data_IF_035254277775
#
_entry.id   IF_035254277775
#
_cell.length_a   1.000
_cell.length_b   1.000
_cell.length_c   1.000
_cell.angle_alpha   90.00
_cell.angle_beta   90.00
_cell.angle_gamma   90.00
#
_symmetry.space_group_name_H-M   'P 1'
#
loop_
_entity.id
_entity.type
_entity.pdbx_description
1 polymer ?
#
# COMPACT_ATOMS: atom_id res chain seq x y z
N UNK A 1 -9.59 -1.32 -6.99
CA UNK A 1 -10.78 -0.13 -6.82
C UNK A 1 -11.49 -1.65 -5.45
N UNK A 2 -11.94 -0.52 -4.56
CA UNK A 2 -12.59 -1.74 -3.59
C UNK A 2 -14.28 -1.96 -3.71
N UNK A 3 -14.53 -0.63 -4.50
CA UNK A 3 -15.57 -0.52 -4.75
C UNK A 3 -16.30 -0.45 -6.12
N UNK A 4 -16.63 -0.46 -7.31
CA UNK A 4 -17.09 0.32 -8.41
C UNK A 4 -18.37 0.96 -8.60
N UNK A 5 -18.59 1.53 -8.90
CA UNK A 5 -19.77 2.34 -9.47
C UNK A 5 -20.23 2.53 -11.14
N UNK A 6 -21.07 1.89 -11.61
CA UNK A 6 -21.09 1.78 -12.97
C UNK A 6 -22.22 2.60 -13.61
N UNK A 7 -22.18 4.17 -14.00
CA UNK A 7 -23.17 4.53 -14.37
C UNK A 7 -23.46 4.33 -16.11
N UNK A 8 -24.52 4.25 -16.27
CA UNK A 8 -25.27 4.02 -17.57
C UNK A 8 -26.38 5.54 -17.29
N UNK A 9 -26.35 5.54 -18.64
CA UNK A 9 -26.76 7.15 -19.07
C UNK A 9 -27.60 7.51 -20.33
N UNK A 10 -27.83 6.19 -20.79
CA UNK A 10 -28.94 6.02 -22.49
C UNK A 10 -28.72 4.27 -22.57
N UNK A 11 -29.15 4.52 -23.99
CA UNK A 11 -29.73 2.95 -24.54
C UNK A 11 -27.98 2.53 -25.10
N UNK A 12 -27.10 3.36 -25.63
CA UNK A 12 -25.72 2.81 -25.21
C UNK A 12 -24.70 2.99 -24.31
N UNK A 13 -24.64 1.49 -24.08
CA UNK A 13 -24.17 1.43 -22.59
C UNK A 13 -23.14 0.04 -22.83
N UNK A 14 -22.81 -0.76 -24.12
CA UNK A 14 -21.84 -1.77 -24.40
C UNK A 14 -20.33 -1.41 -23.88
N UNK A 15 -19.97 -0.46 -23.32
CA UNK A 15 -18.60 0.06 -23.05
C UNK A 15 -18.84 -0.40 -21.18
N UNK A 16 -19.98 0.63 -20.78
CA UNK A 16 -20.39 0.33 -19.26
C UNK A 16 -20.30 -1.17 -19.30
N UNK A 17 -20.72 -2.19 -19.68
CA UNK A 17 -20.87 -3.82 -19.99
C UNK A 17 -19.44 -4.13 -20.02
N UNK A 18 -18.52 -4.20 -20.88
CA UNK A 18 -17.28 -4.19 -20.63
C UNK A 18 -17.03 -4.11 -19.40
N UNK A 19 -16.63 -3.27 -18.89
CA UNK A 19 -16.28 -2.50 -17.36
C UNK A 19 -16.77 -3.66 -16.41
N UNK A 20 -18.25 -3.92 -16.63
CA UNK A 20 -18.95 -4.35 -15.30
C UNK A 20 -18.57 -5.92 -15.60
N UNK A 21 -18.19 -6.57 -16.76
CA UNK A 21 -17.54 -7.69 -16.87
C UNK A 21 -16.10 -8.03 -16.50
N UNK A 22 -15.77 -6.90 -16.51
CA UNK A 22 -14.20 -6.95 -15.62
C UNK A 22 -14.28 -6.84 -14.31
N UNK A 23 -15.25 -5.75 -13.61
CA UNK A 23 -15.03 -6.17 -12.34
C UNK A 23 -15.26 -7.30 -11.49
N UNK A 24 -16.71 -7.53 -12.12
CA UNK A 24 -17.15 -9.00 -11.75
C UNK A 24 -16.18 -9.86 -11.79
N UNK A 25 -15.15 -10.16 -12.97
CA UNK A 25 -14.38 -11.05 -12.93
C UNK A 25 -12.98 -10.79 -12.00
N UNK A 26 -12.78 -9.85 -11.85
CA UNK A 26 -11.87 -9.08 -10.36
C UNK A 26 -12.91 -9.59 -8.87
N UNK A 27 -14.02 -10.06 -8.82
CA UNK A 27 -14.49 -9.56 -7.86
C UNK A 27 -14.91 -8.23 -6.89
N UNK A 28 -14.74 -7.68 -7.79
CA UNK A 28 -14.81 -6.21 -7.36
C UNK A 28 -16.72 -6.03 -7.08
N UNK A 29 -17.16 -5.40 -5.92
CA UNK A 29 -18.61 -5.02 -5.42
C UNK A 29 -18.28 -3.76 -7.21
N UNK A 30 -20.05 -3.94 -7.21
CA UNK A 30 -20.16 -3.46 -8.44
C UNK A 30 -21.64 -2.62 -8.28
N UNK A 31 -21.57 -1.22 -7.90
CA UNK A 31 -22.85 -0.62 -7.97
C UNK A 31 -23.85 -0.08 -9.42
N UNK A 32 -24.22 -0.52 -10.03
CA UNK A 32 -24.67 -0.03 -11.02
C UNK A 32 -26.11 0.53 -11.02
N UNK A 33 -26.01 2.10 -11.74
CA UNK A 33 -26.67 2.81 -11.80
C UNK A 33 -27.09 3.52 -13.36
N UNK A 34 -28.57 3.77 -13.36
CA UNK A 34 -28.89 4.55 -14.20
C UNK A 34 -29.21 5.55 -14.06
N UNK A 35 -28.28 6.45 -14.86
CA UNK A 35 -28.29 8.15 -14.44
C UNK A 35 -29.28 8.70 -15.30
N UNK A 36 -29.89 10.43 -14.75
CA UNK A 36 -30.21 11.22 -15.60
C UNK A 36 -31.64 10.51 -16.43
N UNK A 37 -32.26 9.66 -15.06
CA UNK A 37 -33.69 9.09 -15.15
C UNK A 37 -34.51 10.36 -16.05
N UNK A 38 -34.26 11.51 -15.42
CA UNK A 38 -35.14 12.77 -15.92
C UNK A 38 -35.04 13.05 -17.47
N UNK A 39 -33.80 12.47 -18.18
CA UNK A 39 -33.48 13.10 -19.59
C UNK A 39 -34.39 11.92 -20.31
N UNK A 40 -34.34 10.66 -19.79
CA UNK A 40 -34.70 9.42 -20.53
C UNK A 40 -36.24 9.82 -20.78
N UNK A 41 -36.71 8.92 -22.23
CA UNK A 41 -38.16 8.48 -22.42
C UNK A 41 -38.58 7.13 -21.84
N UNK A 42 -37.82 6.48 -21.23
CA UNK A 42 -38.40 5.24 -21.22
C UNK A 42 -37.15 4.33 -20.03
N UNK A 43 -36.90 4.87 -19.31
CA UNK A 43 -36.11 4.53 -18.07
C UNK A 43 -36.23 3.36 -17.30
N UNK A 44 -37.78 2.75 -17.30
CA UNK A 44 -38.14 1.70 -16.92
C UNK A 44 -37.38 0.00 -17.48
N UNK A 45 -37.64 0.30 -19.19
CA UNK A 45 -37.12 -0.74 -20.05
C UNK A 45 -36.01 -0.76 -20.24
N UNK A 46 -35.00 0.51 -20.25
CA UNK A 46 -33.69 0.68 -20.33
C UNK A 46 -32.96 -0.23 -18.73
N UNK A 47 -33.34 0.45 -17.49
CA UNK A 47 -33.24 -0.60 -16.65
C UNK A 47 -33.59 -1.95 -16.40
N UNK A 48 -34.73 -2.43 -16.96
CA UNK A 48 -35.12 -4.08 -16.88
C UNK A 48 -34.02 -4.57 -17.99
N UNK A 49 -33.70 -4.25 -19.18
CA UNK A 49 -32.37 -4.80 -20.01
C UNK A 49 -31.37 -4.97 -19.45
N UNK A 50 -30.85 -3.71 -18.41
CA UNK A 50 -29.72 -3.57 -18.17
C UNK A 50 -29.40 -4.57 -16.99
N UNK A 51 -30.77 -4.85 -16.42
CA UNK A 51 -31.11 -6.13 -15.11
C UNK A 51 -30.95 -7.21 -15.78
N UNK A 52 -31.26 -7.68 -16.65
CA UNK A 52 -31.40 -8.97 -17.76
C UNK A 52 -29.78 -9.39 -18.07
N UNK A 53 -29.16 -8.49 -18.32
CA UNK A 53 -27.55 -8.61 -19.08
C UNK A 53 -26.92 -8.66 -17.38
N UNK A 54 -26.67 -7.69 -16.61
CA UNK A 54 -25.88 -7.87 -15.75
C UNK A 54 -26.09 -8.69 -14.65
N UNK A 55 -27.82 -9.02 -14.37
CA UNK A 55 -28.35 -9.99 -12.71
C UNK A 55 -28.09 -9.49 -11.84
N UNK A 56 -28.07 -7.72 -12.11
CA UNK A 56 -27.95 -7.33 -10.83
C UNK A 56 -29.00 -6.23 -10.92
N UNK A 57 -29.71 -5.75 -9.69
CA UNK A 57 -30.53 -4.56 -9.66
C UNK A 57 -29.50 -3.30 -10.07
N UNK A 58 -30.36 -2.53 -10.63
CA UNK A 58 -30.17 -1.23 -11.61
C UNK A 58 -30.62 -0.08 -11.02
N UNK A 59 -30.28 1.09 -10.30
CA UNK A 59 -30.29 1.79 -9.31
C UNK A 59 -30.75 3.05 -10.36
N UNK A 60 -31.68 3.47 -10.38
CA UNK A 60 -32.55 4.93 -11.23
C UNK A 60 -32.92 5.74 -10.53
N UNK A 61 -31.27 6.95 -11.26
CA UNK A 61 -31.32 8.25 -10.38
C UNK A 61 -31.53 9.25 -11.17
N UNK A 62 -32.01 10.57 -11.20
CA UNK A 62 -31.57 11.70 -11.46
C UNK A 62 -30.77 12.23 -10.46
N UNK A 63 -29.69 13.16 -10.92
CA UNK A 63 -29.22 13.54 -9.60
C UNK A 63 -29.60 15.46 -9.60
N UNK A 64 -30.39 15.69 -10.10
CA UNK A 64 -31.38 16.49 -9.47
C UNK A 64 -32.01 16.14 -8.51
N UNK A 65 -32.79 15.20 -8.66
CA UNK A 65 -33.32 14.28 -7.33
C UNK A 65 -32.18 14.38 -5.82
N UNK A 66 -32.84 15.29 -4.70
CA UNK A 66 -32.37 15.24 -3.64
C UNK A 66 -32.61 13.68 -2.63
N UNK A 67 -33.58 12.80 -2.80
CA UNK A 67 -33.86 11.21 -2.56
C UNK A 67 -33.24 10.58 -3.48
N UNK A 68 -32.79 10.20 -4.72
CA UNK A 68 -32.52 9.38 -5.60
C UNK A 68 -30.78 9.34 -4.99
N UNK A 69 -30.40 10.75 -4.95
CA UNK A 69 -28.97 11.21 -4.21
C UNK A 69 -28.94 10.30 -2.69
N UNK A 70 -29.79 10.47 -2.18
CA UNK A 70 -29.80 9.98 -0.60
C UNK A 70 -29.82 8.19 -1.04
N UNK A 71 -30.82 7.93 -1.87
CA UNK A 71 -30.42 6.02 -1.97
C UNK A 71 -29.30 5.88 -2.76
N UNK A 72 -29.01 6.78 -3.21
CA UNK A 72 -27.36 6.24 -4.21
C UNK A 72 -26.45 6.13 -2.86
N UNK A 73 -26.64 6.94 -1.89
CA UNK A 73 -25.44 7.05 -0.94
C UNK A 73 -25.87 5.47 -0.20
N UNK A 74 -26.78 5.48 0.34
CA UNK A 74 -27.80 4.36 1.33
C UNK A 74 -27.15 2.72 0.40
N UNK A 75 -27.20 2.46 -0.76
CA UNK A 75 -26.83 1.73 -1.28
C UNK A 75 -25.31 1.70 -2.01
N UNK A 76 -24.44 2.71 -1.63
CA UNK A 76 -23.46 2.62 -2.16
C UNK A 76 -22.69 2.27 -0.22
N UNK A 77 -23.05 2.35 0.54
CA UNK A 77 -22.80 2.23 2.14
C UNK A 77 -23.12 0.61 1.83
N UNK A 78 -24.04 0.44 1.66
CA UNK A 78 -24.55 -1.17 1.65
C UNK A 78 -23.64 -1.88 0.96
N UNK A 79 -22.76 -1.56 -0.25
CA UNK A 79 -21.65 -2.26 -0.83
C UNK A 79 -20.45 -2.45 -0.44
N UNK A 80 -20.42 -1.41 0.85
CA UNK A 80 -18.99 -1.61 1.70
C UNK A 80 -18.77 -3.39 2.51
N UNK A 81 -17.46 -3.76 2.44
CA UNK A 81 -17.55 -4.52 3.34
C UNK A 81 -18.01 -3.91 4.65
N UNK A 82 -17.85 -5.02 5.42
CA UNK A 82 -18.04 -5.02 6.92
C UNK A 82 -16.77 -5.02 7.65
N UNK A 83 -15.86 -5.50 7.12
CA UNK A 83 -14.33 -5.43 7.50
C UNK A 83 -14.22 -3.85 7.09
N UNK A 84 -14.27 -3.60 6.04
CA UNK A 84 -14.30 -1.80 6.14
C UNK A 84 -13.63 -1.16 6.95
N UNK A 85 -12.26 -0.71 7.05
CA UNK A 85 -11.94 0.37 7.78
C UNK A 85 -11.20 -0.46 9.43
N UNK A 86 -11.85 -2.04 9.46
CA UNK A 86 -11.11 -2.57 11.24
C UNK A 86 -9.76 -2.62 10.59
N UNK A 87 -9.12 -3.04 9.99
CA UNK A 87 -7.43 -2.93 9.45
C UNK A 87 -6.84 -1.95 9.80
N UNK A 88 -5.88 -2.18 10.91
CA UNK A 88 -5.00 -1.23 11.22
C UNK A 88 -3.44 -1.09 10.75
N UNK A 89 -2.82 -0.30 10.68
CA UNK A 89 -1.70 0.12 10.37
C UNK A 89 -0.75 -0.78 11.10
N UNK A 90 -0.49 -0.56 12.65
CA UNK A 90 0.11 -0.84 13.51
C UNK A 90 -0.27 -2.32 14.26
N UNK A 91 -1.81 -2.57 13.69
CA UNK A 91 -2.06 -3.91 14.13
C UNK A 91 -2.35 -4.72 15.94
N UNK A 92 -1.92 -6.00 15.64
CA UNK A 92 -1.30 -6.33 17.34
C UNK A 92 -0.42 -6.18 17.72
N UNK A 93 0.45 -4.89 17.46
CA UNK A 93 2.35 -4.61 18.09
C UNK A 93 1.78 -3.80 19.32
N UNK A 94 0.82 -2.84 19.20
CA UNK A 94 0.10 -2.21 20.21
C UNK A 94 -1.18 -2.36 20.99
N UNK A 95 -1.15 -2.40 21.95
CA UNK A 95 -2.14 -1.93 22.75
C UNK A 95 -2.91 -0.17 23.35
N UNK A 96 -3.92 0.15 23.88
CA UNK A 96 -4.59 1.76 24.61
C UNK A 96 -3.07 1.45 25.77
N UNK A 97 -2.56 3.00 25.72
CA UNK A 97 -1.67 3.26 26.84
C UNK A 97 -0.63 3.11 26.50
N UNK A 98 -0.10 2.11 24.98
CA UNK A 98 1.39 1.90 25.10
C UNK A 98 2.21 3.12 24.65
N UNK A 99 3.31 3.18 25.12
CA UNK A 99 4.23 4.36 24.39
C UNK A 99 5.35 3.80 23.35
N UNK A 100 4.87 4.55 22.37
CA UNK A 100 4.99 4.31 20.96
C UNK A 100 5.95 5.89 20.55
N UNK A 101 7.45 5.16 20.02
CA UNK A 101 8.47 6.06 19.28
C UNK A 101 8.86 5.96 18.09
N UNK A 102 8.82 7.64 17.43
CA UNK A 102 8.61 7.56 16.01
C UNK A 102 9.88 7.88 16.30
N UNK A 103 11.40 7.21 15.16
CA UNK A 103 12.48 8.03 14.81
C UNK A 103 12.16 8.41 13.30
N UNK A 104 12.07 9.46 12.91
CA UNK A 104 12.27 10.31 11.38
C UNK A 104 13.05 10.66 11.26
N UNK A 105 13.55 10.41 10.30
CA UNK A 105 15.03 11.47 9.37
C UNK A 105 14.40 12.41 9.06
N UNK A 106 14.66 13.86 8.68
CA UNK A 106 14.10 14.87 7.94
C UNK A 106 14.26 14.24 6.71
N UNK A 107 12.86 13.88 5.90
CA UNK A 107 12.58 13.57 4.28
C UNK A 107 12.85 14.64 3.22
N UNK A 108 13.68 14.76 2.69
CA UNK A 108 13.91 15.97 1.88
C UNK A 108 12.91 15.73 0.59
N UNK A 109 12.41 14.79 0.58
CA UNK A 109 10.94 14.92 -0.41
C UNK A 109 9.96 15.48 0.12
N UNK A 110 9.54 15.59 1.44
CA UNK A 110 8.75 15.80 2.23
C UNK A 110 8.30 17.81 1.71
N UNK A 111 7.42 18.10 1.90
CA UNK A 111 7.29 20.11 1.35
C UNK A 111 7.39 20.13 3.24
N UNK A 112 8.28 21.35 3.12
CA UNK A 112 8.85 22.12 4.72
C UNK A 112 7.11 21.98 5.03
N UNK A 113 7.50 21.71 6.57
CA UNK A 113 6.55 21.35 7.45
C UNK A 113 5.48 20.67 6.87
N UNK A 114 5.36 19.57 6.23
CA UNK A 114 4.63 18.47 6.18
C UNK A 114 5.53 16.98 6.77
N UNK A 115 5.06 16.21 6.89
CA UNK A 115 5.41 14.53 7.37
C UNK A 115 4.24 14.26 5.79
N UNK A 116 5.77 12.21 5.73
CA UNK A 116 5.19 12.23 4.35
C UNK A 116 3.72 11.26 4.69
N UNK A 117 3.11 10.63 4.12
CA UNK A 117 1.63 10.37 3.60
C UNK A 117 1.75 8.67 5.32
N UNK A 118 2.51 8.06 4.98
CA UNK A 118 2.92 7.06 6.21
C UNK A 118 3.65 7.22 7.26
N UNK A 119 3.91 9.08 7.71
CA UNK A 119 4.01 8.79 8.96
C UNK A 119 2.89 9.11 9.28
N UNK A 120 2.29 10.22 8.46
CA UNK A 120 0.58 10.65 8.75
C UNK A 120 -0.10 9.13 9.60
N UNK A 121 -0.22 8.62 8.34
CA UNK A 121 -0.93 7.71 8.81
C UNK A 121 -0.90 6.77 10.06
N UNK A 122 0.18 6.28 9.97
CA UNK A 122 0.67 5.70 10.99
C UNK A 122 0.57 6.53 12.59
N UNK A 123 0.39 7.67 13.06
CA UNK A 123 0.50 8.40 13.92
C UNK A 123 -1.03 8.68 14.19
N UNK A 124 -1.74 8.66 13.08
CA UNK A 124 -3.35 8.63 13.65
C UNK A 124 -3.73 7.48 14.10
N UNK A 125 -3.83 6.35 13.25
CA UNK A 125 -3.85 4.52 13.68
C UNK A 125 -3.39 4.52 14.89
N UNK A 126 -1.93 4.85 15.92
CA UNK A 126 -2.00 4.73 16.77
C UNK A 126 -2.25 5.82 18.41
N UNK A 127 -2.94 6.89 17.27
CA UNK A 127 -4.13 7.84 18.56
C UNK A 127 -5.28 7.15 18.48
N UNK A 128 -5.62 6.83 17.50
CA UNK A 128 -7.08 6.14 17.43
C UNK A 128 -6.94 4.65 18.43
N UNK A 129 -5.70 3.91 18.30
CA UNK A 129 -5.42 3.08 19.93
C UNK A 129 -5.29 3.22 21.20
N UNK A 130 -5.37 4.95 21.16
CA UNK A 130 -5.02 5.67 22.07
C UNK A 130 -3.70 5.24 22.92
N UNK A 131 -2.79 5.22 22.24
CA UNK A 131 -1.48 5.32 22.67
C UNK A 131 -0.56 6.56 22.85
N UNK A 132 -0.02 6.63 23.67
CA UNK A 132 0.79 7.64 23.82
C UNK A 132 2.29 7.55 22.78
N UNK A 133 1.92 8.69 21.60
CA UNK A 133 2.77 8.83 20.67
C UNK A 133 4.06 9.94 20.79
N UNK A 134 5.35 9.62 20.75
CA UNK A 134 6.54 10.61 20.94
C UNK A 134 7.52 10.33 19.91
N UNK A 135 8.08 11.65 19.01
CA UNK A 135 8.77 11.45 18.07
C UNK A 135 9.98 12.47 18.45
N UNK A 136 10.58 11.79 17.03
CA UNK A 136 12.48 12.36 17.42
C UNK A 136 13.07 12.23 15.89
N UNK A 137 14.10 12.84 15.85
CA UNK A 137 14.77 12.82 14.38
C UNK A 137 16.19 11.92 14.99
N UNK A 138 16.87 11.01 14.28
CA UNK A 138 17.67 10.22 14.39
C UNK A 138 18.81 10.51 15.23
N UNK A 139 19.01 11.88 15.46
CA UNK A 139 20.18 12.38 15.66
C UNK A 139 19.79 12.94 17.21
N UNK A 140 18.65 12.68 17.49
CA UNK A 140 17.57 12.86 19.21
C UNK A 140 17.45 11.53 19.61
N UNK A 141 17.87 10.53 19.11
CA UNK A 141 17.23 9.31 19.62
C UNK A 141 17.20 9.20 21.15
N UNK A 142 18.72 9.11 21.27
CA UNK A 142 19.52 8.80 22.63
C UNK A 142 18.96 10.07 23.71
N UNK A 143 19.15 11.31 23.14
CA UNK A 143 18.35 12.34 23.84
C UNK A 143 16.54 12.14 24.46
N UNK A 144 16.04 11.38 23.54
CA UNK A 144 14.52 11.26 24.05
C UNK A 144 14.20 10.13 24.37
N UNK A 145 15.25 9.14 24.55
CA UNK A 145 14.93 8.17 25.34
C UNK A 145 15.30 7.48 26.56
N UNK A 146 16.49 9.08 27.12
CA UNK A 146 16.79 9.21 27.87
C UNK A 146 15.72 10.50 29.08
N UNK A 147 15.13 10.84 28.32
CA UNK A 147 13.84 11.78 28.66
C UNK A 147 12.74 10.73 28.86
N UNK A 148 12.57 10.02 28.80
CA UNK A 148 11.59 8.76 28.72
C UNK A 148 11.48 8.26 30.17
N UNK A 149 10.04 8.14 30.68
CA UNK A 149 9.92 7.99 31.96
C UNK A 149 10.07 6.11 32.50
N UNK A 150 9.50 5.67 30.75
CA UNK A 150 9.60 4.45 30.94
C UNK A 150 10.34 3.96 29.17
N UNK A 151 10.85 2.72 29.05
CA UNK A 151 11.06 2.30 27.54
C UNK A 151 10.03 2.22 26.73
N UNK A 152 10.23 2.76 25.24
CA UNK A 152 8.48 2.42 24.48
C UNK A 152 8.64 0.99 24.33
N UNK A 153 7.14 0.67 24.58
CA UNK A 153 6.77 -0.46 23.80
C UNK A 153 7.50 -0.71 22.59
N UNK A 154 7.11 -0.07 21.33
CA UNK A 154 7.56 0.10 19.40
C UNK A 154 8.38 1.07 19.41
N UNK A 155 9.21 1.43 18.53
CA UNK A 155 9.86 2.26 18.45
C UNK A 155 9.67 1.27 16.50
N UNK A 156 9.08 3.25 15.87
CA UNK A 156 9.01 2.78 14.62
C UNK A 156 9.96 3.88 13.81
N UNK A 157 10.37 3.19 12.70
CA UNK A 157 11.45 3.88 12.27
C UNK A 157 11.60 4.09 10.32
N UNK A 158 12.39 4.99 9.80
CA UNK A 158 12.24 4.53 8.52
C UNK A 158 13.12 3.55 8.25
N UNK A 159 13.24 2.81 7.02
CA UNK A 159 14.30 1.91 6.91
C UNK A 159 15.40 2.24 6.45
N UNK A 160 15.71 3.05 6.51
CA UNK A 160 17.18 3.81 5.46
C UNK A 160 18.03 3.95 7.27
N UNK A 161 17.23 4.19 8.38
CA UNK A 161 17.65 4.34 9.60
C UNK A 161 17.88 3.27 10.66
N UNK A 162 17.37 2.35 10.03
CA UNK A 162 16.97 0.84 10.62
C UNK A 162 17.86 0.12 11.64
N UNK A 163 19.18 0.06 10.70
CA UNK A 163 20.03 -0.59 11.78
C UNK A 163 20.71 1.11 13.00
N UNK A 164 20.50 2.01 12.28
CA UNK A 164 21.19 2.93 13.80
C UNK A 164 20.01 3.00 14.92
N UNK A 165 18.87 2.32 14.72
CA UNK A 165 17.77 2.22 15.79
C UNK A 165 18.06 1.05 16.41
N UNK A 166 18.35 0.29 15.22
CA UNK A 166 18.52 -1.35 16.08
C UNK A 166 19.37 -0.97 17.06
N UNK A 167 20.67 -0.44 17.10
CA UNK A 167 21.74 -0.63 17.84
C UNK A 167 21.86 -0.04 19.00
N UNK A 168 20.43 1.62 18.95
CA UNK A 168 20.43 2.34 19.92
C UNK A 168 19.05 1.79 21.05
N UNK A 169 18.08 1.03 20.44
CA UNK A 169 16.88 0.86 21.01
C UNK A 169 17.35 0.15 22.51
N UNK A 170 16.16 0.45 23.38
CA UNK A 170 16.22 -0.92 24.77
C UNK A 170 15.95 -1.93 24.07
N UNK A 171 17.01 -2.97 24.80
CA UNK A 171 16.61 -4.22 24.55
C UNK A 171 14.89 -4.88 24.29
N UNK A 172 14.09 -4.26 25.50
CA UNK A 172 12.71 -4.31 26.02
C UNK A 172 11.92 -4.11 24.58
N UNK A 173 12.39 -2.85 23.77
CA UNK A 173 11.35 -2.06 22.90
C UNK A 173 11.64 -3.05 21.58
N UNK A 174 10.13 -3.81 21.20
CA UNK A 174 10.09 -4.02 19.77
C UNK A 174 10.46 -2.62 18.79
N UNK A 175 10.82 -3.28 17.48
CA UNK A 175 11.16 -2.87 16.52
C UNK A 175 10.70 -2.79 15.00
N UNK A 176 9.89 -1.61 14.34
CA UNK A 176 9.51 -1.58 13.19
C UNK A 176 9.84 -0.44 12.21
N UNK A 177 9.54 -0.66 10.87
CA UNK A 177 9.44 0.64 10.02
C UNK A 177 8.08 0.57 10.00
N UNK A 178 8.07 1.94 9.01
CA UNK A 178 6.75 2.41 8.26
C UNK A 178 6.71 1.73 7.18
N UNK A 179 7.67 1.15 6.34
CA UNK A 179 7.77 0.55 5.05
C UNK A 179 7.42 -0.91 5.44
N UNK A 180 7.64 -1.64 6.61
CA UNK A 180 7.25 -3.13 6.88
C UNK A 180 5.91 -2.95 7.47
N UNK A 181 5.60 -1.99 8.32
CA UNK A 181 3.94 -2.14 8.31
C UNK A 181 3.02 -2.10 6.98
N UNK A 182 3.19 -0.89 6.18
CA UNK A 182 2.88 -0.72 5.38
C UNK A 182 2.80 -2.05 4.22
N UNK A 183 3.91 -2.84 4.15
CA UNK A 183 3.74 -3.87 3.44
C UNK A 183 2.99 -4.84 4.21
N UNK A 184 2.49 -5.03 6.04
CA UNK A 184 1.34 -5.85 6.03
C UNK A 184 0.24 -5.20 5.79
N UNK A 185 0.04 -4.49 5.87
CA UNK A 185 -1.38 -3.27 5.61
C UNK A 185 -2.08 -3.44 4.74
N UNK A 186 -1.02 -3.29 3.38
CA UNK A 186 -1.44 -3.18 2.30
C UNK A 186 -1.04 -4.16 1.34
N UNK A 187 -0.22 -5.20 1.71
CA UNK A 187 0.39 -6.33 1.06
C UNK A 187 0.17 -7.72 1.82
N UNK A 188 0.97 -8.31 1.61
CA UNK A 188 1.51 -9.80 2.07
C UNK A 188 3.21 -9.91 3.00
N UNK A 189 3.11 -9.83 3.89
CA UNK A 189 4.18 -9.48 4.55
C UNK A 189 4.70 -10.95 4.46
N UNK A 190 4.09 -11.88 4.71
CA UNK A 190 4.71 -13.36 4.38
C UNK A 190 5.39 -13.61 3.41
N UNK A 191 4.85 -13.50 2.36
CA UNK A 191 5.59 -13.75 1.13
C UNK A 191 6.73 -12.62 0.46
N UNK A 192 6.22 -11.40 1.15
CA UNK A 192 7.29 -10.61 0.85
C UNK A 192 8.62 -11.15 1.50
N UNK A 193 8.64 -11.66 3.13
CA UNK A 193 9.51 -11.99 3.85
C UNK A 193 10.02 -13.29 2.73
N UNK A 194 9.89 -13.98 2.89
CA UNK A 194 9.84 -15.20 2.07
C UNK A 194 10.71 -14.46 0.38
N UNK A 195 10.17 -14.10 0.08
CA UNK A 195 10.50 -13.88 -1.54
C UNK A 195 11.88 -12.84 -1.42
N UNK A 196 12.54 -11.87 -0.12
CA UNK A 196 13.75 -11.97 0.24
C UNK A 196 14.94 -12.44 0.25
N UNK A 197 14.58 -13.73 0.37
CA UNK A 197 15.41 -14.86 0.21
C UNK A 197 16.19 -15.13 -0.84
N UNK A 198 15.06 -14.77 -2.08
CA UNK A 198 15.93 -14.89 -2.99
C UNK A 198 17.21 -13.86 -3.43
N UNK A 199 17.21 -12.76 -3.04
CA UNK A 199 18.65 -11.49 -2.54
C UNK A 199 19.81 -12.72 -2.61
N UNK A 200 19.89 -13.87 -1.90
CA UNK A 200 21.20 -14.49 -1.73
C UNK A 200 21.30 -15.56 -2.76
N UNK A 201 20.39 -15.57 -3.75
CA UNK A 201 20.32 -16.55 -5.29
C UNK A 201 21.16 -15.94 -6.24
N UNK A 202 21.33 -14.33 -6.36
CA UNK A 202 21.30 -13.54 -7.27
C UNK A 202 22.38 -13.21 -7.66
N UNK A 203 22.87 -13.47 -8.87
CA UNK A 203 24.31 -13.00 -9.62
C UNK A 203 24.72 -11.65 -10.41
N UNK A 204 25.88 -11.61 -10.83
CA UNK A 204 25.64 -10.34 -11.54
C UNK A 204 24.65 -10.81 -12.93
N UNK A 205 24.48 -11.89 -13.48
CA UNK A 205 23.91 -12.06 -13.99
C UNK A 205 22.51 -11.64 -14.39
N UNK A 206 21.83 -11.50 -13.09
CA UNK A 206 20.41 -11.78 -12.36
C UNK A 206 19.82 -10.08 -12.40
N UNK A 207 18.37 -10.25 -13.05
CA UNK A 207 18.03 -8.66 -13.38
C UNK A 207 16.66 -8.35 -12.71
N UNK A 208 16.98 -7.76 -11.50
CA UNK A 208 16.02 -7.03 -10.78
C UNK A 208 14.76 -6.14 -11.24
N UNK A 209 14.00 -6.09 -10.59
CA UNK A 209 12.85 -4.74 -10.92
C UNK A 209 12.84 -3.98 -10.00
N UNK A 210 12.62 -2.81 -9.55
CA UNK A 210 12.27 -1.68 -8.55
C UNK A 210 11.03 -1.07 -9.55
N UNK A 211 10.33 -1.69 -8.49
CA UNK A 211 8.75 -1.31 -8.83
C UNK A 211 8.17 0.14 -7.94
N UNK A 212 8.56 1.31 -8.49
CA UNK A 212 7.74 2.19 -7.72
C UNK A 212 6.39 2.74 -8.22
N UNK A 213 5.87 2.64 -7.14
CA UNK A 213 4.36 3.87 -7.02
C UNK A 213 3.82 4.70 -7.36
N UNK A 214 5.04 6.11 -7.14
CA UNK A 214 4.73 7.17 -7.01
C UNK A 214 5.67 7.69 -8.69
N UNK A 215 5.17 8.33 -9.25
CA UNK A 215 5.52 9.58 -10.22
C UNK A 215 6.14 11.02 -9.81
N UNK A 216 7.04 10.96 -9.09
CA UNK A 216 7.83 12.27 -8.03
C UNK A 216 8.78 11.96 -9.07
N UNK A 217 9.39 13.55 -8.85
CA UNK A 217 11.14 13.63 -9.94
C UNK A 217 11.73 13.19 -8.50
N UNK A 218 12.74 12.44 -9.00
CA UNK A 218 13.75 11.18 -7.99
C UNK A 218 14.63 12.39 -7.79
N UNK A 219 15.11 12.59 -6.22
CA UNK A 219 15.87 13.24 -5.72
C UNK A 219 17.32 12.38 -5.76
N UNK A 220 18.85 13.38 -5.31
CA UNK A 220 19.20 12.63 -4.78
C UNK A 220 19.39 11.72 -3.75
N UNK A 221 20.19 10.48 -3.80
CA UNK A 221 20.07 9.59 -2.82
C UNK A 221 18.21 8.93 -2.59
N UNK A 222 18.11 9.00 -3.61
CA UNK A 222 16.58 8.12 -3.79
C UNK A 222 16.75 7.02 -3.63
N UNK A 223 15.54 6.33 -2.48
CA UNK A 223 15.87 5.41 -1.91
C UNK A 223 15.36 3.98 -3.00
N UNK A 224 14.92 4.22 -3.51
CA UNK A 224 14.35 2.65 -5.01
C UNK A 224 15.63 2.74 -6.15
N UNK A 225 15.86 4.42 -6.52
CA UNK A 225 16.89 4.56 -8.00
C UNK A 225 18.42 4.61 -7.38
N UNK A 226 18.73 4.61 -6.04
CA UNK A 226 20.50 4.51 -5.33
C UNK A 226 20.46 3.60 -4.44
N UNK A 227 19.61 3.86 -3.68
CA UNK A 227 20.23 2.85 -2.67
C UNK A 227 20.58 1.45 -2.65
N UNK A 228 19.16 0.88 -2.58
CA UNK A 228 18.28 -0.14 -2.82
C UNK A 228 19.58 -1.02 -4.00
N UNK A 229 19.89 -0.67 -5.41
CA UNK A 229 20.28 -1.10 -6.15
C UNK A 229 22.33 -0.90 -5.64
N UNK A 230 22.75 0.43 -5.24
CA UNK A 230 23.56 0.04 -4.38
C UNK A 230 24.17 -1.00 -3.65
N UNK A 231 22.88 -1.13 -3.01
CA UNK A 231 23.22 -2.08 -1.36
C UNK A 231 23.21 -3.74 -2.12
N UNK A 232 22.57 -3.86 -2.99
CA UNK A 232 22.13 -5.16 -3.96
C UNK A 232 23.59 -5.02 -4.49
N UNK A 233 24.30 -4.18 -5.46
CA UNK A 233 25.69 -4.06 -5.97
C UNK A 233 27.27 -4.54 -5.02
N UNK A 234 26.54 -3.82 -4.02
CA UNK A 234 28.04 -3.96 -2.91
C UNK A 234 27.55 -5.73 -2.50
N UNK A 235 26.70 -6.26 -3.00
CA UNK A 235 26.45 -7.74 -2.20
C UNK A 235 26.98 -9.05 -3.18
N UNK A 236 26.27 -8.62 -3.93
CA UNK A 236 26.38 -9.57 -5.60
C UNK A 236 27.11 -9.07 -6.56
N UNK A 237 27.32 -8.23 -6.88
CA UNK A 237 28.14 -7.38 -8.16
C UNK A 237 28.25 -6.20 -8.66
N UNK A 238 29.07 -5.54 -9.60
CA UNK A 238 28.53 -4.25 -10.31
C UNK A 238 28.18 -4.76 -11.98
N UNK A 239 28.08 -6.03 -12.03
CA UNK A 239 27.02 -6.79 -13.37
C UNK A 239 25.79 -6.59 -13.03
N UNK A 240 25.12 -6.43 -11.95
CA UNK A 240 23.12 -6.92 -11.91
C UNK A 240 22.43 -5.68 -12.52
N UNK A 241 22.14 -6.19 -13.06
CA UNK A 241 21.00 -5.40 -13.51
C UNK A 241 20.02 -5.11 -13.12
N UNK A 242 19.71 -3.90 -12.98
CA UNK A 242 18.65 -3.13 -11.90
C UNK A 242 17.55 -2.20 -12.85
N UNK A 243 16.39 -2.52 -13.60
CA UNK A 243 15.61 -1.59 -14.01
C UNK A 243 14.66 -0.92 -12.80
N UNK A 244 14.01 0.11 -13.38
CA UNK A 244 13.33 1.23 -12.66
C UNK A 244 12.29 1.35 -13.23
N UNK A 245 11.14 0.88 -13.14
CA UNK A 245 9.39 1.26 -13.30
C UNK A 245 8.46 1.97 -12.42
N UNK A 246 7.36 3.16 -12.85
CA UNK A 246 7.01 3.76 -11.76
C UNK A 246 5.14 4.16 -11.95
N UNK A 247 4.69 4.77 -11.29
CA UNK A 247 3.45 4.37 -11.23
C UNK A 247 2.51 3.07 -11.88
N UNK A 248 1.82 2.95 -12.93
CA UNK A 248 1.15 2.36 -13.40
C UNK A 248 1.88 1.38 -14.65
N UNK A 249 3.20 1.58 -14.84
CA UNK A 249 4.53 0.86 -15.68
C UNK A 249 4.79 -0.22 -15.61
N UNK A 250 3.97 -1.21 -14.53
CA UNK A 250 3.89 -2.41 -13.79
C UNK A 250 3.98 -3.43 -15.42
N UNK A 251 5.01 -3.79 -15.38
CA UNK A 251 5.10 -5.43 -16.57
C UNK A 251 3.73 -6.13 -16.47
N UNK A 252 3.43 -6.41 -17.65
CA UNK A 252 1.97 -7.64 -17.91
C UNK A 252 3.00 -8.87 -17.56
N UNK A 253 4.09 -9.16 -18.25
CA UNK A 253 5.34 -9.92 -18.07
C UNK A 253 6.57 -9.90 -16.79
N UNK A 254 6.52 -10.64 -16.58
CA UNK A 254 7.69 -10.40 -15.60
C UNK A 254 8.73 -11.81 -15.50
N UNK A 255 8.44 -12.30 -16.11
CA UNK A 255 9.37 -14.05 -16.75
C UNK A 255 11.21 -13.71 -16.47
N UNK A 256 11.27 -12.45 -17.00
CA UNK A 256 12.83 -11.71 -17.47
C UNK A 256 13.20 -11.23 -16.02
N UNK A 257 12.62 -11.60 -15.18
CA UNK A 257 13.21 -10.88 -13.88
C UNK A 257 13.34 -12.05 -12.68
N UNK A 258 14.40 -11.83 -11.65
CA UNK A 258 14.55 -13.03 -11.29
C UNK A 258 14.26 -12.40 -9.27
N UNK A 259 13.94 -11.24 -8.85
CA UNK A 259 13.35 -10.40 -7.95
C UNK A 259 12.40 -9.11 -8.38
N UNK A 260 11.55 -8.73 -7.76
CA UNK A 260 10.79 -7.38 -7.63
C UNK A 260 11.22 -6.88 -6.25
N UNK A 261 11.41 -6.11 -6.40
CA UNK A 261 11.64 -5.10 -5.13
C UNK A 261 10.31 -4.07 -5.30
N UNK A 262 9.04 -3.80 -4.63
CA UNK A 262 7.70 -2.88 -4.91
C UNK A 262 8.70 -2.06 -3.15
N UNK A 263 8.56 -0.37 -4.13
CA UNK A 263 8.43 0.35 -2.57
C UNK A 263 6.58 0.37 -1.75
N UNK A 264 6.51 1.13 -0.93
CA UNK A 264 5.78 0.69 0.13
C UNK A 264 4.32 1.67 -0.28
N UNK A 265 3.98 2.03 -1.57
CA UNK A 265 2.71 1.78 -1.90
C UNK A 265 1.56 2.70 -1.57
N UNK A 266 2.40 3.76 -1.10
CA UNK A 266 1.80 4.84 0.03
C UNK A 266 0.37 5.31 -0.87
N UNK A 267 0.63 5.97 -1.91
CA UNK A 267 -0.60 6.44 -2.88
C UNK A 267 -1.36 5.61 -3.66
N UNK A 268 -1.08 4.15 -3.11
CA UNK A 268 -2.15 3.15 -3.97
C UNK A 268 -3.19 2.23 -3.04
N UNK A 269 -4.02 2.14 -2.96
CA UNK A 269 -4.89 1.50 -2.33
C UNK A 269 -4.40 -0.44 -1.82
N UNK A 270 -4.53 -1.02 -1.35
CA UNK A 270 -4.64 -2.44 -0.71
C UNK A 270 -4.61 -3.37 -2.14
N UNK A 271 -5.63 -2.99 -2.63
CA UNK A 271 -6.35 -4.13 -3.87
C UNK A 271 -5.02 -4.16 -5.24
N UNK A 272 -4.66 -2.79 -5.18
CA UNK A 272 -3.53 -2.51 -6.38
C UNK A 272 -2.87 -3.10 -5.99
N UNK A 273 -2.54 -2.69 -4.78
CA UNK A 273 -0.60 -3.89 -4.43
C UNK A 273 -0.98 -5.55 -4.61
N UNK A 274 -2.23 -5.76 -3.99
CA UNK A 274 -2.34 -7.11 -4.30
C UNK A 274 -2.34 -7.71 -6.10
N UNK A 275 -2.94 -6.98 -6.27
CA UNK A 275 -2.71 -6.96 -7.69
C UNK A 275 -1.48 -7.57 -8.73
N UNK A 276 -0.54 -6.85 -7.87
CA UNK A 276 1.36 -6.89 -8.15
C UNK A 276 1.44 -8.15 -8.06
N UNK A 277 1.13 -8.52 -6.44
CA UNK A 277 1.56 -9.88 -5.82
C UNK A 277 0.67 -10.83 -5.98
N UNK A 278 -0.61 -11.31 -6.64
CA UNK A 278 -0.54 -11.98 -7.18
C UNK A 278 -0.43 -12.36 -8.92
N UNK A 279 -0.15 -11.21 -9.48
CA UNK A 279 1.04 -11.38 -11.11
C UNK A 279 2.02 -12.02 -10.79
N UNK A 280 2.69 -11.12 -9.70
CA UNK A 280 4.16 -12.14 -9.27
C UNK A 280 3.99 -13.34 -8.94
N UNK A 281 3.51 -13.93 -8.10
CA UNK A 281 2.88 -15.11 -7.90
C UNK A 281 2.14 -16.45 -8.57
N UNK A 282 1.46 -15.50 -9.66
CA UNK A 282 0.93 -16.83 -10.88
C UNK A 282 2.52 -16.90 -12.34
N UNK A 283 3.27 -16.07 -11.82
CA UNK A 283 4.61 -16.01 -12.74
C UNK A 283 5.70 -16.19 -12.21
N UNK A 284 5.83 -16.91 -10.74
CA UNK A 284 6.35 -17.60 -9.92
C UNK A 284 7.73 -16.92 -9.43
N UNK A 285 7.32 -15.17 -9.94
CA UNK A 285 8.92 -14.14 -9.74
C UNK A 285 8.47 -13.69 -8.69
N UNK A 286 9.55 -14.10 -7.31
CA UNK A 286 10.28 -13.31 -6.12
C UNK A 286 9.55 -12.04 -5.97
N UNK A 287 8.85 -11.42 -5.19
CA UNK A 287 8.35 -10.19 -5.02
C UNK A 287 8.43 -9.53 -3.43
N UNK A 288 9.60 -8.53 -2.99
CA UNK A 288 9.47 -8.17 -1.86
C UNK A 288 9.67 -6.74 -1.59
N UNK A 289 9.33 -6.40 -0.70
CA UNK A 289 8.88 -4.71 -0.73
C UNK A 289 10.18 -4.15 -0.01
N UNK A 290 10.41 -2.39 -0.44
CA UNK A 290 11.83 -1.77 0.21
C UNK A 290 12.06 -2.13 1.36
N UNK A 291 11.36 -2.32 2.51
CA UNK A 291 11.21 -2.35 3.98
C UNK A 291 12.06 -3.82 4.39
N UNK A 292 11.35 -4.62 3.84
CA UNK A 292 11.78 -6.38 4.38
C UNK A 292 12.97 -6.20 2.81
N UNK A 293 13.21 -5.63 1.66
CA UNK A 293 14.67 -5.78 1.31
C UNK A 293 15.62 -5.17 2.12
N UNK A 294 15.40 -4.29 2.42
CA UNK A 294 16.58 -2.82 3.25
C UNK A 294 16.59 -4.07 4.53
N UNK A 295 15.84 -4.40 5.54
CA UNK A 295 15.64 -5.35 6.64
C UNK A 295 16.59 -6.40 6.34
N UNK A 296 16.51 -7.31 5.21
CA UNK A 296 17.25 -8.11 4.56
C UNK A 296 18.36 -8.09 4.39
N UNK A 297 18.92 -7.10 3.55
CA UNK A 297 20.31 -6.62 3.44
C UNK A 297 21.20 -5.87 4.46
N UNK A 298 20.56 -5.63 5.71
CA UNK A 298 21.32 -5.24 6.88
C UNK A 298 21.46 -5.58 7.75
N UNK A 299 20.64 -7.36 7.71
CA UNK A 299 20.74 -8.40 8.51
C UNK A 299 19.80 -8.49 9.72
N UNK A 300 19.16 -7.68 10.07
CA UNK A 300 17.62 -7.51 10.95
C UNK A 300 16.74 -8.05 11.18
N UNK A 301 16.16 -8.65 9.33
CA UNK A 301 14.87 -8.98 9.05
C UNK A 301 14.29 -9.93 9.97
N UNK A 302 14.92 -10.58 10.64
CA UNK A 302 14.34 -11.74 11.71
C UNK A 302 14.30 -10.97 13.61
N UNK A 303 15.03 -9.67 13.12
CA UNK A 303 14.60 -8.93 14.48
C UNK A 303 13.71 -7.73 14.34
N UNK A 304 13.03 -7.68 13.57
CA UNK A 304 12.11 -6.71 13.46
C UNK A 304 10.46 -7.70 13.51
N UNK A 305 9.66 -6.69 14.21
CA UNK A 305 8.22 -6.81 14.50
C UNK A 305 6.99 -6.21 13.66
N UNK A 306 6.20 -6.88 13.18
CA UNK A 306 4.99 -6.65 11.93
C UNK A 306 3.93 -7.27 12.50
#
# INVERSE_FOLDING_TARGET
TDIAVLLFSGEEYQAELEWFHYFKEKHTPTLCVLSKADTLTDSDSIAAQLKEETKQEILVISSKSKEDIEKFKEELIRLVPDDYGEETITGALVEEGDLVLLVMPQDIQAPKGRLILPQVQTIRDLLDHKCLVMSCTTDKLEDTLAALARPPKLIITDSQVFRTVYDKKPQESLLTSFSVLFAEYKGDFAYYKESAAAISSLTEESKVLIAECCTHAPLKEDIGREKIPNMLRKRIGAGLTVDIVSGTDFPKDLSNYDLIIQCGACMFNKKYVMTRIERAKEQKVPMSNYGVAIAYLSGILDKISY
#
